data_IF_525532321593
#
_entry.id   IF_525532321593
#
_cell.length_a   1.000
_cell.length_b   1.000
_cell.length_c   1.000
_cell.angle_alpha   90.00
_cell.angle_beta   90.00
_cell.angle_gamma   90.00
#
_symmetry.space_group_name_H-M   'P 1'
#
loop_
_entity.id
_entity.type
_entity.pdbx_description
1 polymer ?
#
# COMPACT_ATOMS: atom_id res chain seq x y z
N UNK A 1 -2.55 -5.34 0.20
CA UNK A 1 -3.80 -4.74 1.09
C UNK A 1 -5.17 -5.32 1.49
N UNK A 2 -5.41 -6.65 0.19
CA UNK A 2 -6.75 -7.59 0.25
C UNK A 2 -6.41 -8.17 1.71
N UNK A 3 -5.53 -9.02 2.04
CA UNK A 3 -5.06 -9.30 3.01
C UNK A 3 -5.19 -8.51 4.33
N UNK A 4 -5.41 -7.28 4.98
CA UNK A 4 -5.33 -6.20 5.77
C UNK A 4 -6.80 -6.16 5.78
N UNK A 5 -7.84 -6.44 4.92
CA UNK A 5 -9.08 -6.17 5.26
C UNK A 5 -9.79 -7.77 5.55
N UNK A 6 -9.46 -8.86 4.71
CA UNK A 6 -10.17 -10.30 5.01
C UNK A 6 -9.82 -10.58 6.53
N UNK A 7 -8.55 -10.55 7.47
CA UNK A 7 -8.15 -10.81 8.26
C UNK A 7 -9.21 -10.29 9.37
N UNK A 8 -9.19 -9.04 9.66
CA UNK A 8 -10.19 -8.48 10.73
C UNK A 8 -11.86 -8.69 10.34
N UNK A 9 -12.11 -8.78 9.18
CA UNK A 9 -13.28 -9.37 8.70
C UNK A 9 -13.75 -10.69 9.30
N UNK A 10 -12.90 -11.54 9.15
CA UNK A 10 -13.31 -12.96 9.31
C UNK A 10 -13.06 -13.28 11.16
N UNK A 11 -12.36 -12.20 11.75
CA UNK A 11 -12.04 -12.25 13.24
C UNK A 11 -13.45 -11.82 13.99
N UNK A 12 -14.06 -11.03 13.06
CA UNK A 12 -15.29 -10.33 13.61
C UNK A 12 -16.61 -11.50 13.06
N UNK A 13 -16.30 -12.64 13.00
CA UNK A 13 -16.99 -13.72 12.52
C UNK A 13 -17.75 -13.76 11.20
N UNK A 14 -17.17 -13.22 9.94
CA UNK A 14 -18.05 -12.58 9.05
C UNK A 14 -17.35 -13.71 7.83
N UNK A 15 -17.86 -14.42 7.07
CA UNK A 15 -18.01 -15.27 6.05
C UNK A 15 -17.00 -14.61 4.85
N UNK A 16 -15.80 -14.65 4.13
CA UNK A 16 -14.80 -14.19 3.81
C UNK A 16 -14.43 -14.86 2.59
N UNK A 17 -15.29 -14.96 1.46
CA UNK A 17 -14.71 -15.54 0.15
C UNK A 17 -13.24 -14.29 -0.52
N UNK A 18 -12.70 -15.14 -0.98
CA UNK A 18 -11.38 -14.23 -1.52
C UNK A 18 -11.17 -14.98 -3.08
N UNK A 19 -10.89 -13.46 -3.60
CA UNK A 19 -10.58 -14.35 -5.44
C UNK A 19 -9.32 -13.92 -5.60
N UNK A 20 -8.74 -15.44 -6.00
CA UNK A 20 -7.34 -15.78 -6.35
C UNK A 20 -7.35 -15.55 -7.92
N UNK A 21 -6.47 -15.04 -8.34
CA UNK A 21 -5.71 -14.97 -10.28
C UNK A 21 -4.45 -16.20 -9.98
N UNK A 22 -4.89 -17.14 -10.92
CA UNK A 22 -4.34 -18.25 -11.10
C UNK A 22 -2.61 -17.81 -11.67
N UNK A 23 -1.70 -16.88 -11.09
CA UNK A 23 -0.30 -16.91 -11.55
C UNK A 23 0.66 -17.95 -12.11
N UNK A 24 1.10 -17.76 -13.31
CA UNK A 24 2.15 -18.86 -13.47
C UNK A 24 3.21 -18.83 -12.17
N UNK A 25 3.70 -18.23 -11.54
CA UNK A 25 4.39 -17.86 -10.47
C UNK A 25 3.82 -18.08 -9.15
N UNK A 26 3.91 -18.98 -8.44
CA UNK A 26 3.38 -18.92 -7.00
C UNK A 26 2.05 -19.18 -6.33
N UNK A 27 2.73 -19.76 -5.47
CA UNK A 27 1.05 -19.58 -4.33
C UNK A 27 0.63 -18.68 -3.91
N UNK A 28 -0.09 -18.00 -4.59
CA UNK A 28 -1.00 -17.30 -3.10
C UNK A 28 -1.53 -17.52 -2.40
N UNK A 29 -0.95 -17.15 -1.43
CA UNK A 29 -1.69 -16.90 -0.02
C UNK A 29 -2.66 -16.32 0.15
N UNK A 30 -3.63 -17.20 0.49
CA UNK A 30 -4.87 -16.28 1.54
C UNK A 30 -4.78 -16.67 2.89
N UNK A 31 -5.53 -15.82 3.55
CA UNK A 31 -5.51 -15.29 5.11
C UNK A 31 -6.25 -16.53 5.59
N UNK A 32 -5.90 -17.11 6.72
CA UNK A 32 -6.56 -18.39 7.34
C UNK A 32 -8.08 -18.51 7.42
N UNK A 33 -8.36 -19.23 7.06
CA UNK A 33 -10.43 -19.06 7.64
C UNK A 33 -10.81 -18.48 6.34
N UNK A 34 -10.10 -17.90 5.37
CA UNK A 34 -11.02 -17.44 4.36
C UNK A 34 -11.41 -18.55 2.88
N UNK A 35 -12.44 -18.60 2.50
CA UNK A 35 -12.97 -19.58 1.10
C UNK A 35 -12.00 -18.94 0.17
N UNK A 36 -11.48 -20.19 -0.72
CA UNK A 36 -10.77 -19.68 -1.91
C UNK A 36 -11.57 -19.50 -3.19
N UNK A 37 -11.84 -18.32 -3.94
CA UNK A 37 -12.46 -18.07 -5.20
C UNK A 37 -11.50 -18.07 -6.04
N UNK A 38 -12.22 -18.75 -7.71
CA UNK A 38 -11.15 -18.53 -8.73
C UNK A 38 -11.98 -17.26 -9.10
N UNK A 39 -10.75 -15.97 -9.80
CA UNK A 39 -11.32 -14.77 -9.96
C UNK A 39 -12.16 -14.64 -10.98
N UNK A 40 -12.47 -15.82 -11.89
CA UNK A 40 -13.03 -15.86 -13.15
C UNK A 40 -14.91 -15.90 -12.63
N UNK A 41 -14.68 -15.88 -11.43
CA UNK A 41 -16.40 -16.79 -10.65
C UNK A 41 -16.74 -15.61 -9.92
N UNK A 42 -15.80 -14.39 -9.62
CA UNK A 42 -16.32 -13.16 -8.96
C UNK A 42 -17.46 -12.99 -9.28
N UNK A 43 -18.00 -12.61 -10.73
CA UNK A 43 -19.44 -11.84 -10.47
C UNK A 43 -20.59 -13.06 -9.79
N UNK A 44 -20.58 -14.26 -9.86
CA UNK A 44 -20.77 -14.90 -9.29
C UNK A 44 -21.39 -14.99 -8.02
N UNK A 45 -20.61 -15.20 -7.32
CA UNK A 45 -20.09 -15.08 -5.92
C UNK A 45 -21.00 -13.46 -5.02
N UNK A 46 -21.01 -12.14 -6.29
CA UNK A 46 -21.46 -11.35 -5.62
C UNK A 46 -22.95 -11.03 -4.89
N UNK A 47 -23.80 -11.88 -5.76
CA UNK A 47 -25.04 -11.62 -5.28
C UNK A 47 -25.25 -12.39 -3.95
N UNK A 48 -24.45 -13.05 -3.38
CA UNK A 48 -23.85 -13.51 -1.97
C UNK A 48 -23.49 -12.68 -0.57
N UNK A 49 -23.34 -11.63 -1.12
CA UNK A 49 -22.23 -11.17 -0.45
C UNK A 49 -23.26 -9.58 -0.06
N UNK A 50 -23.11 -9.22 1.53
CA UNK A 50 -23.59 -7.77 1.31
C UNK A 50 -22.37 -6.84 1.24
N UNK A 51 -21.28 -7.17 1.14
CA UNK A 51 -20.20 -6.01 1.00
C UNK A 51 -18.99 -6.94 0.05
N UNK A 52 -18.69 -6.02 -0.48
CA UNK A 52 -17.23 -6.88 -1.72
C UNK A 52 -16.39 -5.40 -1.46
N UNK A 53 -15.16 -6.25 -1.17
CA UNK A 53 -14.13 -5.01 -1.10
C UNK A 53 -12.67 -5.13 -2.43
N UNK A 54 -12.26 -4.52 -3.20
CA UNK A 54 -11.27 -4.41 -3.54
C UNK A 54 -10.37 -3.19 -3.75
N UNK A 55 -9.00 -4.60 -3.59
CA UNK A 55 -7.64 -3.84 -3.27
C UNK A 55 -6.63 -4.39 -4.20
N UNK A 56 -7.01 -4.49 -5.50
CA UNK A 56 -6.07 -4.67 -6.36
C UNK A 56 -4.56 -3.71 -6.89
N UNK A 57 -3.88 -4.20 -7.86
CA UNK A 57 -2.84 -2.90 -8.35
C UNK A 57 -3.26 -3.36 -9.98
N UNK A 58 -4.36 -3.79 -10.00
CA UNK A 58 -4.82 -3.71 -11.54
C UNK A 58 -4.85 -2.65 -12.38
N UNK A 59 -4.38 -2.57 -13.18
CA UNK A 59 -4.86 -1.49 -14.30
C UNK A 59 -6.05 -1.14 -14.94
N UNK A 60 -6.71 -2.15 -14.75
CA UNK A 60 -7.71 -1.92 -15.05
C UNK A 60 -9.30 -2.60 -14.15
N UNK A 61 -10.15 -1.81 -14.77
CA UNK A 61 -11.45 -2.27 -13.70
C UNK A 61 -11.33 -3.95 -13.19
N UNK A 62 -11.95 -4.04 -12.51
CA UNK A 62 -12.22 -5.41 -12.18
C UNK A 62 -13.46 -6.18 -11.87
N UNK A 63 -14.56 -4.67 -11.16
CA UNK A 63 -15.79 -4.55 -11.22
C UNK A 63 -16.40 -3.81 -12.53
N UNK A 64 -17.61 -4.30 -13.43
CA UNK A 64 -17.87 -3.10 -14.34
C UNK A 64 -19.45 -3.29 -14.15
N UNK A 65 -19.82 -1.82 -14.31
CA UNK A 65 -21.40 -1.58 -14.41
C UNK A 65 -22.14 -2.50 -15.04
N UNK A 66 -21.70 -2.72 -16.04
CA UNK A 66 -22.48 -3.73 -17.25
C UNK A 66 -22.83 -4.88 -16.53
N UNK A 67 -21.70 -5.78 -15.90
CA UNK A 67 -21.72 -7.14 -15.29
C UNK A 67 -22.56 -7.27 -14.12
N UNK A 68 -22.53 -6.13 -13.54
CA UNK A 68 -23.44 -5.78 -12.12
C UNK A 68 -25.18 -5.83 -12.41
N UNK A 69 -24.83 -5.13 -13.38
CA UNK A 69 -26.28 -4.64 -13.88
C UNK A 69 -27.50 -6.02 -14.22
N UNK A 70 -26.77 -6.95 -14.85
CA UNK A 70 -26.69 -8.35 -15.20
C UNK A 70 -27.34 -9.32 -13.98
N UNK A 71 -26.78 -9.15 -13.22
CA UNK A 71 -27.34 -9.76 -11.93
C UNK A 71 -27.85 -9.56 -11.06
N UNK A 72 -28.68 -10.67 -10.85
CA UNK A 72 -30.15 -10.25 -9.83
C UNK A 72 -30.02 -9.92 -8.53
N UNK A 73 -29.58 -8.73 -7.77
CA UNK A 73 -29.12 -8.32 -6.71
C UNK A 73 -30.38 -8.79 -5.31
N UNK A 74 -30.62 -9.88 -5.00
CA UNK A 74 -31.44 -10.02 -4.07
C UNK A 74 -31.29 -8.42 -2.68
N UNK A 75 -30.61 -8.34 -2.60
CA UNK A 75 -30.28 -7.34 -1.39
C UNK A 75 -29.62 -6.05 -1.52
N UNK A 76 -29.30 -5.08 -0.96
CA UNK A 76 -28.42 -3.95 -0.75
C UNK A 76 -26.93 -4.48 -0.90
N UNK A 77 -25.86 -3.93 -1.77
CA UNK A 77 -24.49 -4.25 -1.93
C UNK A 77 -23.51 -2.89 -2.02
N UNK A 78 -22.80 -3.27 -0.94
CA UNK A 78 -21.67 -1.79 -0.75
C UNK A 78 -20.73 -2.19 -1.30
N UNK A 79 -20.32 -1.79 -1.81
CA UNK A 79 -18.98 -1.87 -2.86
C UNK A 79 -17.75 -0.82 -2.55
N UNK A 80 -16.80 -1.33 -1.55
CA UNK A 80 -15.38 -0.45 -1.23
C UNK A 80 -14.08 -1.10 -1.87
N UNK A 81 -13.56 0.55 -2.63
CA UNK A 81 -12.48 0.37 -3.92
C UNK A 81 -11.49 1.10 -2.65
N UNK A 82 -10.62 -0.01 -2.84
CA UNK A 82 -9.20 0.79 -1.86
C UNK A 82 -7.87 0.74 -2.73
N UNK A 83 -8.76 0.32 -4.43
CA UNK A 83 -7.15 0.11 -5.04
C UNK A 83 -6.81 1.69 -5.59
N UNK A 84 -5.79 1.82 -6.16
CA UNK A 84 -5.61 3.09 -6.84
C UNK A 84 -4.00 2.51 -7.89
N UNK A 85 -4.73 2.46 -9.48
CA UNK A 85 -5.52 3.04 -9.67
C UNK A 85 -6.89 2.40 -9.03
N UNK A 86 -8.62 3.03 -9.59
CA UNK A 86 -10.08 2.28 -9.05
C UNK A 86 -9.74 0.97 -9.64
N UNK A 87 -9.98 -0.16 -9.01
CA UNK A 87 -10.69 -1.46 -9.30
C UNK A 87 -11.85 -1.32 -9.86
N UNK A 88 -13.04 -0.54 -9.03
CA UNK A 88 -14.65 -0.58 -9.42
C UNK A 88 -14.79 0.45 -10.09
N UNK A 89 -15.69 0.53 -11.07
CA UNK A 89 -16.43 0.92 -12.00
C UNK A 89 -17.46 1.84 -10.77
N UNK A 90 -17.44 3.29 -10.85
CA UNK A 90 -17.78 4.22 -10.02
C UNK A 90 -19.14 4.27 -10.40
N UNK A 91 -19.84 4.19 -11.37
CA UNK A 91 -21.15 4.46 -12.54
C UNK A 91 -22.06 3.24 -11.58
N UNK A 92 -21.32 1.88 -11.15
CA UNK A 92 -22.38 0.89 -9.89
C UNK A 92 -23.19 1.72 -9.06
N UNK A 93 -22.78 3.13 -8.42
CA UNK A 93 -23.29 3.27 -7.48
C UNK A 93 -24.58 4.06 -7.56
N UNK A 94 -24.85 4.17 -9.31
CA UNK A 94 -26.01 4.79 -9.78
C UNK A 94 -27.30 3.44 -9.64
N UNK A 95 -26.87 2.36 -9.78
CA UNK A 95 -27.62 0.97 -10.29
C UNK A 95 -28.86 0.79 -8.54
N UNK A 96 -30.03 0.19 -8.83
CA UNK A 96 -30.76 0.44 -7.36
C UNK A 96 -30.06 -0.92 -6.65
N UNK A 97 -30.02 0.20 -4.86
CA UNK A 97 -29.74 -1.39 -4.40
C UNK A 97 -28.13 -1.29 -3.96
N UNK A 98 -27.18 -0.13 -4.86
CA UNK A 98 -25.82 -0.48 -4.82
C UNK A 98 -25.11 0.94 -3.88
N UNK A 99 -24.26 0.77 -3.41
CA UNK A 99 -23.35 1.91 -2.76
C UNK A 99 -22.08 2.09 -3.27
N UNK A 100 -21.08 2.63 -3.64
CA UNK A 100 -19.63 2.19 -4.29
C UNK A 100 -19.20 3.13 -3.06
N UNK A 101 -18.21 3.07 -2.33
CA UNK A 101 -16.75 4.16 -1.35
C UNK A 101 -15.35 3.46 -2.35
N UNK A 102 -14.56 4.63 -2.43
CA UNK A 102 -13.37 4.57 -2.55
C UNK A 102 -12.46 4.97 -1.45
N UNK A 103 -11.45 4.91 -1.56
CA UNK A 103 -10.30 5.29 -0.37
C UNK A 103 -10.56 6.31 0.21
N UNK A 104 -11.07 7.65 -0.72
CA UNK A 104 -10.98 9.02 0.06
C UNK A 104 -12.13 9.37 1.09
N UNK A 105 -13.25 8.43 0.66
CA UNK A 105 -14.77 8.52 1.49
C UNK A 105 -14.39 8.11 2.45
N UNK A 106 -13.72 7.53 3.38
CA UNK A 106 -13.10 7.31 4.57
C UNK A 106 -11.99 7.93 4.89
N UNK A 107 -11.72 9.55 4.77
CA UNK A 107 -10.88 10.32 5.64
C UNK A 107 -11.24 11.40 5.84
N UNK A 108 -12.70 11.18 5.64
CA UNK A 108 -13.60 12.48 6.22
C UNK A 108 -14.25 11.89 7.47
N UNK A 109 -14.02 11.03 8.42
CA UNK A 109 -14.96 10.87 9.73
C UNK A 109 -13.87 9.92 10.71
N UNK A 110 -12.61 9.63 10.57
CA UNK A 110 -12.23 8.19 11.90
C UNK A 110 -11.26 10.12 12.78
N UNK A 111 -11.90 11.00 13.49
CA UNK A 111 -11.00 11.34 14.52
C UNK A 111 -9.36 10.60 14.91
N UNK A 112 -8.73 11.12 14.44
CA UNK A 112 -7.22 9.99 14.78
C UNK A 112 -7.44 9.86 16.20
N UNK A 113 -7.29 8.89 16.99
CA UNK A 113 -7.34 8.88 18.28
C UNK A 113 -6.02 9.51 18.76
N UNK A 114 -5.94 9.98 19.74
CA UNK A 114 -5.03 10.65 20.41
C UNK A 114 -3.57 10.34 20.32
N UNK A 115 -3.57 8.79 20.67
CA UNK A 115 -2.22 8.07 20.82
C UNK A 115 -1.84 7.52 19.11
N UNK A 116 -2.63 7.77 17.80
CA UNK A 116 -2.03 7.71 16.40
C UNK A 116 -2.07 9.58 16.30
N UNK A 117 -2.11 10.06 16.79
CA UNK A 117 -2.10 11.41 16.21
C UNK A 117 -0.68 11.74 16.77
N UNK A 118 0.00 11.44 18.21
CA UNK A 118 1.12 11.49 18.27
C UNK A 118 2.06 10.37 17.67
N UNK A 119 1.60 9.55 17.39
CA UNK A 119 2.50 8.60 16.07
C UNK A 119 2.56 9.10 15.18
N UNK A 120 1.73 9.54 15.15
CA UNK A 120 2.11 10.69 13.28
C UNK A 120 2.40 11.62 13.36
N UNK A 121 2.93 12.54 14.69
CA UNK A 121 3.71 13.69 14.89
C UNK A 121 5.06 12.99 15.12
N UNK A 122 5.30 12.22 15.85
CA UNK A 122 6.60 11.41 15.74
C UNK A 122 7.28 10.92 14.77
N UNK A 123 6.37 10.32 13.90
CA UNK A 123 6.98 10.24 12.48
C UNK A 123 7.52 11.29 11.64
N UNK A 124 6.43 12.14 11.83
CA UNK A 124 7.32 13.47 11.03
C UNK A 124 8.36 13.83 11.67
N UNK A 125 8.75 13.76 12.68
CA UNK A 125 9.83 14.90 13.39
C UNK A 125 10.99 13.65 13.02
N UNK A 126 11.07 12.48 13.05
CA UNK A 126 11.69 11.47 12.14
C UNK A 126 12.10 11.62 10.60
N UNK A 127 11.29 11.94 10.01
CA UNK A 127 11.10 12.35 8.78
C UNK A 127 11.93 13.50 8.57
N UNK A 128 11.45 14.63 8.97
CA UNK A 128 12.32 16.03 9.02
C UNK A 128 13.87 15.78 9.49
N UNK A 129 14.25 14.97 10.03
CA UNK A 129 15.63 15.12 10.60
C UNK A 129 15.99 14.41 9.66
N UNK A 130 16.04 13.44 9.16
CA UNK A 130 16.51 12.52 7.62
C UNK A 130 16.41 13.13 6.54
N UNK A 131 15.21 13.78 6.40
CA UNK A 131 15.54 15.38 5.20
C UNK A 131 16.70 16.15 5.45
N UNK A 132 16.84 16.72 6.83
CA UNK A 132 17.66 17.61 6.97
C UNK A 132 19.30 16.89 7.08
N UNK A 133 19.40 15.81 7.27
CA UNK A 133 20.68 15.18 6.84
C UNK A 133 20.85 15.09 5.62
N UNK A 134 20.24 14.21 5.03
CA UNK A 134 20.12 14.16 3.68
C UNK A 134 20.39 15.52 2.80
N UNK A 135 19.32 16.65 3.10
CA UNK A 135 19.97 18.02 2.34
C UNK A 135 21.22 18.48 2.55
N UNK A 136 21.64 18.22 4.25
CA UNK A 136 23.30 18.38 4.57
C UNK A 136 24.38 17.73 3.73
N UNK A 137 24.18 16.12 3.84
CA UNK A 137 24.77 15.54 2.66
C UNK A 137 24.76 16.29 1.19
N UNK A 138 23.62 16.43 0.89
CA UNK A 138 23.59 16.33 -0.83
C UNK A 138 24.56 17.81 -1.08
N UNK A 139 23.88 18.98 0.08
CA UNK A 139 25.13 20.41 -0.32
C UNK A 139 26.71 19.85 0.04
N UNK A 140 26.91 19.01 0.98
CA UNK A 140 28.71 18.73 0.71
C UNK A 140 28.99 17.49 -0.30
N UNK A 141 28.10 17.18 -0.80
CA UNK A 141 28.85 16.22 -1.97
C UNK A 141 29.71 16.23 -3.03
N UNK A 142 29.51 17.91 -3.33
CA UNK A 142 30.66 18.19 -4.78
C UNK A 142 32.01 18.38 -3.78
N UNK A 143 31.95 18.40 -2.00
CA UNK A 143 33.79 18.82 -1.79
C UNK A 143 34.13 17.31 -1.27
N UNK A 144 33.07 16.42 -1.14
CA UNK A 144 33.74 14.50 -0.99
C UNK A 144 35.23 14.80 -2.10
N UNK A 145 35.00 14.76 -3.03
CA UNK A 145 36.28 14.72 -3.87
C UNK A 145 37.31 15.12 -3.00
N UNK A 146 37.34 16.46 -3.11
CA UNK A 146 38.22 17.46 -2.68
C UNK A 146 39.14 17.33 -1.38
N UNK A 147 38.16 16.24 -0.35
CA UNK A 147 38.21 16.26 0.81
C UNK A 147 39.18 15.26 1.35
N UNK A 148 38.86 13.95 0.35
CA UNK A 148 39.64 12.75 0.13
C UNK A 148 41.03 12.98 -0.42
N UNK A 149 41.06 13.76 -1.57
CA UNK A 149 42.30 14.40 -2.27
C UNK A 149 43.04 14.95 -0.93
N UNK A 150 43.22 16.28 0.09
CA UNK A 150 43.32 16.43 0.83
C UNK A 150 43.81 15.64 2.03
N UNK A 151 42.57 14.55 2.18
CA UNK A 151 43.33 13.20 2.86
C UNK A 151 44.54 12.26 2.94
N UNK A 152 44.33 12.10 1.17
CA UNK A 152 45.60 11.37 0.96
C UNK A 152 46.81 11.97 0.62
N UNK A 153 46.70 13.42 0.07
CA UNK A 153 48.28 14.74 0.14
C UNK A 153 48.39 14.26 2.08
N UNK A 154 47.58 14.64 2.85
CA UNK A 154 48.47 14.64 4.14
C UNK A 154 48.97 13.29 4.44
N UNK A 155 48.48 11.89 4.17
CA UNK A 155 48.53 10.56 4.77
C UNK A 155 50.20 11.00 3.65
N UNK A 156 50.56 10.55 2.40
CA UNK A 156 51.63 10.47 1.83
C UNK A 156 52.67 11.94 2.16
N UNK A 157 52.13 13.12 3.22
CA UNK A 157 53.23 13.88 3.93
C UNK A 157 53.61 12.79 4.77
N UNK A 158 52.83 12.62 5.76
CA UNK A 158 52.96 11.61 7.37
C UNK A 158 53.84 10.63 7.09
N UNK A 159 53.73 10.16 5.65
CA UNK A 159 54.15 8.39 5.81
C UNK A 159 56.03 9.06 5.14
N UNK A 160 56.19 10.13 4.41
CA UNK A 160 57.47 10.72 3.59
C UNK A 160 57.82 10.90 5.21
N UNK A 161 57.66 11.93 5.81
CA UNK A 161 58.39 12.31 7.02
C UNK A 161 58.77 11.42 7.80
N UNK A 162 57.60 10.35 8.52
CA UNK A 162 57.96 9.13 9.33
C UNK A 162 58.94 8.45 8.60
N UNK A 163 59.36 8.14 6.96
CA UNK A 163 60.33 7.50 6.49
C UNK A 163 61.94 8.01 7.04
N UNK A 164 61.71 9.34 6.72
CA UNK A 164 63.19 10.41 7.07
C UNK A 164 63.80 10.32 8.38
N UNK A 165 62.78 9.62 9.64
CA UNK A 165 63.01 9.98 10.86
C UNK A 165 63.75 9.03 11.29
N UNK A 166 63.61 7.39 10.96
CA UNK A 166 64.01 6.29 11.00
C UNK A 166 65.29 5.60 9.88
N UNK A 167 66.01 6.90 9.60
CA UNK A 167 67.03 6.21 8.59
C UNK A 167 68.38 7.34 9.06
#
# INVERSE_FOLDING_TARGET
>A
TGSLTARPSRERGAFVPVTVRKYRSGQVQIPEGCARIHYGERYEKIPECRYVVSATSSPNLTLEKDKIQELNLTGALTLIDLAVPRDIDPCIGELPQTEVYNIDDFQTGTGVSEEQSASIEAAKELVEEEVAEFVSWYECKDMIPEIRELGTMAAQDVSWRMGKTFH
#
